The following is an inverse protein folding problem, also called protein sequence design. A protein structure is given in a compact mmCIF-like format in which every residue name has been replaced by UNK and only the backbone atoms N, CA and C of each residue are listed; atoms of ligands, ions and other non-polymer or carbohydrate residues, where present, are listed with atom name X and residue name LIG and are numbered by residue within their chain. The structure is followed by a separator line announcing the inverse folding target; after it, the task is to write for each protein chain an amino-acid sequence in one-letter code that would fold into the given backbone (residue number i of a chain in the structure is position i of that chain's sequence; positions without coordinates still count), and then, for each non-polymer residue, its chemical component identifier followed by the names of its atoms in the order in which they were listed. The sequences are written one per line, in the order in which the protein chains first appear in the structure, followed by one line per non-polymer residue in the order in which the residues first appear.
data_IF_321203049938
#
_entry.id   IF_321203049938
#
_cell.length_a   1.000
_cell.length_b   1.000
_cell.length_c   1.000
_cell.angle_alpha   90.00
_cell.angle_beta   90.00
_cell.angle_gamma   90.00
#
_symmetry.space_group_name_H-M   'P 1'
#
loop_
_entity.id
_entity.type
_entity.pdbx_description
1 polymer ?
#
# COMPACT_ATOMS: atom_id res chain seq x y z
N UNK A 1 35.98 -16.08 -51.52
CA UNK A 1 34.61 -15.40 -52.05
C UNK A 1 34.40 -14.54 -50.58
N UNK A 2 34.81 -13.32 -50.79
CA UNK A 2 34.92 -12.60 -49.40
C UNK A 2 32.71 -11.66 -49.09
N UNK A 3 32.60 -12.10 -48.45
CA UNK A 3 31.59 -11.20 -47.47
C UNK A 3 31.93 -9.58 -46.77
N UNK A 4 32.09 -8.90 -46.77
CA UNK A 4 32.34 -8.03 -46.29
C UNK A 4 30.80 -7.46 -45.23
N UNK A 5 30.81 -7.31 -44.01
CA UNK A 5 29.87 -7.19 -43.27
C UNK A 5 30.17 -5.58 -42.92
N UNK A 6 29.01 -4.90 -43.64
CA UNK A 6 29.40 -3.23 -43.17
C UNK A 6 28.54 -3.04 -42.15
N UNK A 7 29.01 -2.96 -40.94
CA UNK A 7 28.14 -2.16 -39.60
C UNK A 7 28.01 -1.23 -39.53
N UNK A 8 26.70 -0.23 -40.07
CA UNK A 8 26.40 0.79 -39.98
C UNK A 8 26.21 1.30 -38.88
N UNK A 9 26.99 2.21 -37.89
CA UNK A 9 26.94 2.38 -36.43
C UNK A 9 25.52 3.32 -36.29
N UNK A 10 24.64 2.86 -35.99
CA UNK A 10 23.60 3.49 -35.34
C UNK A 10 23.57 4.02 -34.43
N UNK A 11 23.43 5.33 -33.78
CA UNK A 11 23.80 6.35 -32.73
C UNK A 11 22.65 5.93 -32.03
N UNK A 12 22.61 4.94 -31.01
CA UNK A 12 21.32 4.93 -30.24
C UNK A 12 21.53 6.54 -29.49
N UNK A 13 20.78 7.46 -29.39
CA UNK A 13 20.37 8.56 -28.46
C UNK A 13 19.85 8.20 -27.26
N UNK A 14 20.39 7.94 -26.22
CA UNK A 14 19.89 7.45 -25.07
C UNK A 14 19.01 8.57 -24.80
N UNK A 15 17.86 8.78 -24.26
CA UNK A 15 16.71 9.05 -24.12
C UNK A 15 17.18 9.02 -22.41
N UNK A 16 17.72 10.16 -21.89
CA UNK A 16 17.43 9.87 -19.87
C UNK A 16 15.93 10.15 -19.84
N UNK A 17 15.50 8.87 -19.77
CA UNK A 17 14.38 9.24 -18.77
C UNK A 17 14.41 9.76 -17.53
N UNK A 18 13.85 10.59 -17.28
CA UNK A 18 13.87 11.38 -15.92
C UNK A 18 12.58 10.51 -15.41
N UNK A 19 13.04 9.93 -14.26
CA UNK A 19 12.48 9.13 -13.35
C UNK A 19 11.98 10.41 -12.49
N UNK A 20 10.58 10.75 -12.85
CA UNK A 20 10.02 11.69 -12.14
C UNK A 20 9.30 10.34 -11.05
N UNK A 21 9.41 10.69 -9.75
CA UNK A 21 9.09 10.11 -8.57
C UNK A 21 7.45 10.19 -8.93
N UNK A 22 6.77 9.92 -9.35
CA UNK A 22 5.11 10.37 -9.60
C UNK A 22 4.70 10.15 -8.02
N UNK A 23 4.77 11.18 -6.93
CA UNK A 23 3.76 11.19 -5.96
C UNK A 23 2.37 10.58 -6.20
N UNK A 24 2.14 9.51 -5.74
CA UNK A 24 0.74 8.82 -6.25
C UNK A 24 -0.57 9.86 -5.71
N UNK A 25 -0.89 10.80 -6.51
CA UNK A 25 -1.72 11.52 -6.69
C UNK A 25 -3.18 11.31 -5.63
N UNK A 26 -3.34 11.65 -4.74
CA UNK A 26 -5.01 10.96 -4.06
C UNK A 26 -6.06 10.75 -5.32
N UNK A 27 -6.86 10.54 -5.51
CA UNK A 27 -7.69 10.08 -6.14
C UNK A 27 -8.68 10.98 -5.78
N UNK A 28 -9.57 11.66 -6.85
CA UNK A 28 -10.71 12.42 -6.81
C UNK A 28 -12.09 11.87 -6.32
N UNK A 29 -13.04 12.88 -5.49
CA UNK A 29 -13.96 12.07 -5.05
C UNK A 29 -14.97 11.65 -6.47
N UNK A 30 -15.00 12.15 -7.50
CA UNK A 30 -15.40 11.50 -8.58
C UNK A 30 -14.57 10.38 -9.00
N UNK A 31 -13.86 10.09 -9.29
CA UNK A 31 -12.74 8.71 -9.41
C UNK A 31 -13.07 7.71 -8.23
N UNK A 32 -13.47 8.02 -7.11
CA UNK A 32 -13.34 7.41 -5.98
C UNK A 32 -15.07 6.55 -5.82
N UNK A 33 -15.86 7.27 -6.59
CA UNK A 33 -17.56 7.32 -6.46
C UNK A 33 -17.58 6.13 -8.15
N UNK A 34 -16.51 6.27 -8.66
CA UNK A 34 -16.51 5.77 -9.99
C UNK A 34 -16.23 4.55 -9.80
N UNK A 35 -15.04 4.15 -8.77
CA UNK A 35 -14.57 3.15 -8.77
C UNK A 35 -15.04 1.99 -7.84
N UNK A 36 -16.08 2.72 -6.46
CA UNK A 36 -16.77 1.98 -6.16
C UNK A 36 -18.19 1.40 -7.54
N UNK A 37 -18.53 1.78 -7.70
CA UNK A 37 -19.87 1.51 -9.01
C UNK A 37 -18.76 0.21 -10.18
N UNK A 38 -17.60 0.34 -10.06
CA UNK A 38 -17.13 -0.89 -10.98
C UNK A 38 -16.30 -1.35 -10.58
N UNK A 39 -16.22 -1.49 -8.85
CA UNK A 39 -15.78 -2.73 -8.32
C UNK A 39 -17.55 -3.58 -7.86
N UNK A 40 -18.18 -2.75 -7.61
CA UNK A 40 -19.82 -3.28 -7.67
C UNK A 40 -20.34 -4.05 -8.84
N UNK A 41 -20.06 -3.63 -9.88
CA UNK A 41 -19.96 -4.14 -11.19
C UNK A 41 -19.27 -5.42 -11.41
N UNK A 42 -17.67 -5.34 -11.19
CA UNK A 42 -16.97 -6.45 -11.33
C UNK A 42 -17.72 -7.67 -10.35
N UNK A 43 -17.67 -7.66 -9.14
CA UNK A 43 -18.12 -8.19 -8.58
C UNK A 43 -19.44 -8.77 -8.43
N UNK A 44 -20.27 -8.39 -9.54
CA UNK A 44 -21.71 -9.20 -9.36
C UNK A 44 -22.08 -9.88 -11.47
N UNK A 45 -20.70 -9.38 -12.03
CA UNK A 45 -20.16 -10.39 -12.98
C UNK A 45 -19.82 -11.44 -12.78
N UNK A 46 -18.07 -11.45 -11.45
CA UNK A 46 -17.39 -12.62 -11.00
C UNK A 46 -18.63 -13.26 -9.95
N UNK A 47 -19.37 -13.26 -9.67
CA UNK A 47 -20.40 -13.83 -8.68
C UNK A 47 -21.16 -14.55 -9.48
N UNK A 48 -21.89 -14.17 -10.59
CA UNK A 48 -22.45 -14.68 -12.25
C UNK A 48 -21.94 -16.05 -12.78
N UNK A 49 -20.45 -15.41 -12.75
CA UNK A 49 -20.05 -16.11 -13.76
C UNK A 49 -19.14 -18.06 -12.63
N UNK A 50 -19.79 -17.77 -11.41
CA UNK A 50 -19.00 -18.90 -10.28
C UNK A 50 -20.94 -20.05 -10.46
N UNK A 51 -21.69 -19.21 -10.80
CA UNK A 51 -23.14 -19.83 -10.90
C UNK A 51 -23.02 -21.59 -12.54
N UNK A 52 -21.96 -20.90 -12.76
CA UNK A 52 -21.51 -22.23 -14.08
C UNK A 52 -20.60 -23.24 -13.43
N UNK A 53 -19.98 -23.17 -11.95
CA UNK A 53 -19.50 -24.02 -11.20
C UNK A 53 -20.52 -25.12 -10.05
N UNK A 54 -20.22 -26.24 -9.92
CA UNK A 54 -21.19 -27.07 -8.67
C UNK A 54 -20.21 -27.15 -7.59
N UNK A 55 -20.90 -27.44 -6.58
CA UNK A 55 -20.77 -27.91 -4.68
C UNK A 55 -19.37 -27.03 -4.77
N UNK A 56 -18.69 -27.88 -4.03
CA UNK A 56 -17.49 -26.57 -2.87
C UNK A 56 -16.71 -25.71 -3.94
N UNK A 57 -16.44 -26.23 -5.42
CA UNK A 57 -15.91 -25.54 -6.32
C UNK A 57 -16.82 -23.88 -6.75
N UNK A 58 -18.09 -24.08 -6.77
CA UNK A 58 -18.82 -22.64 -6.59
C UNK A 58 -18.77 -22.14 -5.57
N UNK A 59 -18.62 -22.62 -4.17
CA UNK A 59 -18.45 -21.66 -3.37
C UNK A 59 -17.08 -21.20 -2.95
N UNK A 60 -16.15 -21.73 -2.90
CA UNK A 60 -14.65 -21.06 -3.29
C UNK A 60 -14.61 -20.17 -4.29
N UNK A 61 -15.22 -19.98 -5.78
CA UNK A 61 -15.44 -18.93 -6.73
C UNK A 61 -16.06 -17.99 -6.14
N UNK A 62 -16.98 -18.15 -5.09
CA UNK A 62 -18.42 -16.93 -4.71
C UNK A 62 -17.44 -15.98 -3.64
N UNK A 63 -16.19 -17.08 -2.65
CA UNK A 63 -15.66 -16.29 -1.74
C UNK A 63 -14.62 -15.74 -2.37
N UNK A 64 -14.01 -16.35 -3.82
CA UNK A 64 -12.94 -15.76 -3.95
C UNK A 64 -13.24 -14.06 -4.60
N UNK A 65 -14.43 -14.43 -5.38
CA UNK A 65 -15.26 -13.22 -5.90
C UNK A 65 -15.19 -12.00 -5.06
N UNK A 66 -16.04 -12.68 -3.58
CA UNK A 66 -16.42 -11.33 -2.90
C UNK A 66 -14.78 -10.92 -2.00
N UNK A 67 -13.90 -12.03 -2.10
CA UNK A 67 -12.63 -11.35 -1.38
C UNK A 67 -12.10 -10.29 -2.16
N UNK A 68 -12.13 -10.62 -3.68
CA UNK A 68 -11.49 -9.29 -4.55
C UNK A 68 -12.16 -8.43 -4.03
N UNK A 69 -13.83 -8.33 -4.40
CA UNK A 69 -14.25 -6.70 -3.73
C UNK A 69 -13.92 -5.95 -2.79
N UNK A 70 -13.69 -6.99 -1.62
CA UNK A 70 -13.37 -6.28 -0.33
C UNK A 70 -12.16 -5.51 -0.26
N UNK A 71 -10.86 -6.54 -1.20
CA UNK A 71 -9.49 -6.12 -1.34
C UNK A 71 -9.83 -4.62 -2.01
N UNK A 72 -10.35 -4.81 -3.55
CA UNK A 72 -10.76 -3.61 -4.27
C UNK A 72 -11.24 -2.43 -3.51
N UNK A 73 -11.88 -2.25 -2.71
CA UNK A 73 -12.39 -1.28 -1.59
C UNK A 73 -11.17 -0.87 -1.12
N UNK A 74 -11.12 -1.42 -0.21
CA UNK A 74 -9.91 -1.25 0.42
C UNK A 74 -8.83 -0.16 -0.07
N UNK A 75 -7.96 -0.68 -1.19
CA UNK A 75 -7.01 -0.19 -2.28
C UNK A 75 -7.77 1.13 -2.87
N UNK A 76 -8.92 1.03 -3.04
CA UNK A 76 -9.81 2.30 -3.27
C UNK A 76 -10.03 3.09 -2.37
N UNK A 77 -9.68 2.76 -0.88
CA UNK A 77 -10.20 3.90 0.16
C UNK A 77 -8.80 4.15 0.38
N UNK A 78 -7.80 3.45 0.05
CA UNK A 78 -6.19 3.89 0.55
C UNK A 78 -5.85 5.13 -0.78
N UNK A 79 -6.30 4.39 -2.18
CA UNK A 79 -6.05 6.08 -3.10
C UNK A 79 -6.87 6.84 -2.76
N UNK A 80 -7.96 6.96 -2.32
CA UNK A 80 -8.83 8.03 -1.88
C UNK A 80 -7.42 8.98 -0.90
N UNK A 81 -7.27 9.06 0.06
CA UNK A 81 -7.02 8.77 1.45
C UNK A 81 -5.45 9.31 1.76
N UNK A 82 -4.59 8.12 1.10
CA UNK A 82 -3.21 8.51 1.34
C UNK A 82 -2.52 8.03 2.44
N UNK A 83 -3.81 7.14 3.71
CA UNK A 83 -3.68 6.84 5.12
C UNK A 83 -2.84 5.95 5.42
N UNK A 84 -1.62 5.88 6.07
CA UNK A 84 -0.63 4.55 6.25
C UNK A 84 -1.85 3.59 7.29
N UNK A 85 -2.76 3.94 7.67
CA UNK A 85 -4.11 3.16 8.10
C UNK A 85 -4.86 2.68 7.73
N UNK A 86 -4.79 3.03 6.23
CA UNK A 86 -5.80 2.50 5.30
C UNK A 86 -5.18 1.72 4.49
N UNK A 87 -3.62 1.92 4.13
CA UNK A 87 -2.54 1.27 3.32
C UNK A 87 -2.94 -0.67 4.58
N UNK A 88 -2.75 0.03 5.82
CA UNK A 88 -2.57 -1.50 6.86
C UNK A 88 -3.70 -2.17 6.94
N UNK A 89 -5.29 -1.68 6.69
CA UNK A 89 -6.13 -2.01 6.17
C UNK A 89 -6.61 -3.23 4.75
N UNK A 90 -5.48 -2.61 4.17
CA UNK A 90 -5.52 -3.42 2.54
C UNK A 90 -4.90 -4.55 3.15
N UNK A 91 -3.75 -4.34 3.49
CA UNK A 91 -3.07 -5.61 4.12
C UNK A 91 -3.72 -6.91 4.56
N UNK A 92 -4.49 -5.73 6.05
CA UNK A 92 -5.28 -7.27 7.02
C UNK A 92 -6.67 -7.56 6.00
N UNK A 93 -6.92 -6.97 4.97
CA UNK A 93 -8.02 -7.61 4.13
C UNK A 93 -7.52 -8.36 3.30
N UNK A 94 -5.91 -8.34 2.50
CA UNK A 94 -5.84 -9.51 1.53
C UNK A 94 -5.60 -10.73 2.84
N UNK A 95 -5.11 -10.29 3.96
CA UNK A 95 -4.92 -11.58 4.93
C UNK A 95 -6.28 -12.40 5.41
N UNK A 96 -7.22 -11.59 5.81
CA UNK A 96 -8.34 -12.07 5.50
C UNK A 96 -9.52 -13.10 4.65
N UNK A 97 -9.34 -11.92 3.74
CA UNK A 97 -10.21 -12.62 2.06
C UNK A 97 -9.15 -13.82 2.11
N UNK A 98 -8.11 -14.12 1.72
CA UNK A 98 -7.14 -14.93 1.67
C UNK A 98 -7.24 -16.38 2.57
N UNK A 99 -7.52 -16.20 3.86
CA UNK A 99 -7.71 -17.12 4.92
C UNK A 99 -9.20 -17.84 4.38
N UNK A 100 -10.55 -16.74 4.07
CA UNK A 100 -11.86 -17.45 3.59
C UNK A 100 -11.87 -18.57 2.88
N UNK A 101 -10.69 -18.03 1.56
CA UNK A 101 -10.90 -18.71 0.57
C UNK A 101 -9.99 -20.01 0.69
N UNK A 102 -9.01 -20.07 1.15
CA UNK A 102 -8.46 -21.50 2.05
C UNK A 102 -8.86 -22.09 2.63
N UNK A 103 -10.09 -21.69 3.44
CA UNK A 103 -10.80 -22.36 4.10
C UNK A 103 -12.03 -23.31 3.76
N UNK A 104 -12.30 -22.69 2.85
CA UNK A 104 -13.52 -22.82 1.66
C UNK A 104 -13.11 -24.41 0.78
N UNK A 105 -11.75 -24.03 0.33
CA UNK A 105 -10.87 -25.31 -0.13
C UNK A 105 -10.55 -26.27 0.56
N UNK A 106 -10.44 -26.26 2.45
CA UNK A 106 -10.63 -27.48 2.99
C UNK A 106 -12.12 -28.47 3.07
N UNK A 107 -12.96 -27.17 2.69
CA UNK A 107 -14.53 -28.28 2.81
C UNK A 107 -14.15 -29.60 1.83
N UNK A 108 -13.14 -29.77 0.07
CA UNK A 108 -13.24 -30.75 -0.18
C UNK A 108 -12.79 -31.99 0.71
N UNK A 109 -12.14 -31.69 1.97
CA UNK A 109 -11.54 -32.63 2.83
C UNK A 109 -12.47 -32.97 3.85
N UNK A 110 -11.79 -34.14 4.81
CA UNK A 110 -12.84 -34.53 6.06
C UNK A 110 -11.83 -35.15 7.25
N UNK A 111 -12.56 -35.25 8.07
CA UNK A 111 -11.80 -35.54 9.56
C UNK A 111 -10.87 -34.80 9.51
N UNK A 112 -9.93 -35.49 10.37
CA UNK A 112 -8.59 -35.06 10.77
C UNK A 112 -8.07 -34.16 9.87
N UNK A 113 -7.92 -34.49 8.43
CA UNK A 113 -7.21 -33.65 7.04
C UNK A 113 -7.84 -32.17 6.95
N UNK A 114 -8.80 -32.11 7.14
CA UNK A 114 -9.94 -30.87 7.38
C UNK A 114 -9.54 -29.98 8.03
N UNK A 115 -9.55 -30.23 9.53
CA UNK A 115 -9.08 -29.71 10.55
C UNK A 115 -7.50 -29.21 10.12
N UNK A 116 -6.76 -29.70 10.20
CA UNK A 116 -5.28 -29.59 9.66
C UNK A 116 -5.66 -27.98 8.65
N UNK A 117 -6.27 -28.42 7.52
CA UNK A 117 -6.39 -27.46 6.53
C UNK A 117 -6.56 -26.14 7.12
N UNK A 118 -7.42 -26.20 7.75
CA UNK A 118 -8.19 -25.08 8.04
C UNK A 118 -7.13 -24.32 9.27
N UNK A 119 -6.46 -25.27 10.30
CA UNK A 119 -5.38 -24.75 10.90
C UNK A 119 -4.36 -24.06 10.51
N UNK A 120 -3.97 -24.63 9.19
CA UNK A 120 -2.81 -24.03 8.41
C UNK A 120 -3.11 -22.79 7.28
N UNK A 121 -4.47 -22.69 6.89
CA UNK A 121 -4.81 -21.41 6.63
C UNK A 121 -4.69 -20.21 7.69
N UNK A 122 -5.46 -20.99 8.95
CA UNK A 122 -5.49 -19.50 9.86
C UNK A 122 -3.89 -19.20 10.61
N UNK A 123 -2.92 -20.28 10.26
CA UNK A 123 -1.60 -19.57 10.83
C UNK A 123 -1.36 -18.75 9.64
N UNK A 124 -1.59 -18.82 8.48
CA UNK A 124 -0.85 -18.05 7.59
C UNK A 124 -1.82 -16.79 7.68
N UNK A 125 -3.08 -16.65 7.68
CA UNK A 125 -3.64 -15.41 7.95
C UNK A 125 -2.80 -14.70 9.23
N UNK A 126 -2.93 -15.72 10.05
CA UNK A 126 -2.26 -14.83 11.55
C UNK A 126 -0.63 -13.96 11.27
N UNK A 127 0.08 -14.70 11.13
CA UNK A 127 1.59 -14.21 10.30
C UNK A 127 1.24 -13.17 9.78
N UNK A 128 0.34 -13.27 8.47
CA UNK A 128 0.11 -11.82 7.47
C UNK A 128 -0.39 -10.67 8.36
N UNK A 129 -1.53 -10.88 9.27
CA UNK A 129 -2.17 -9.84 10.18
C UNK A 129 -0.70 -9.29 10.92
N UNK A 130 -0.13 -10.04 11.49
CA UNK A 130 0.67 -9.46 12.64
C UNK A 130 2.57 -8.68 11.63
N UNK A 131 2.58 -9.27 10.17
CA UNK A 131 3.57 -8.45 9.44
C UNK A 131 2.87 -7.11 9.16
N UNK A 132 1.24 -7.10 8.18
CA UNK A 132 0.93 -5.67 8.23
C UNK A 132 1.01 -4.79 9.17
N UNK A 133 0.27 -5.11 10.74
CA UNK A 133 0.91 -4.44 11.66
C UNK A 133 1.95 -3.94 12.04
N UNK A 134 2.73 -4.50 12.60
CA UNK A 134 4.66 -4.69 11.98
C UNK A 134 5.13 -3.72 11.41
N UNK A 135 4.38 -3.83 9.85
CA UNK A 135 4.83 -2.69 8.83
C UNK A 135 4.35 -1.37 9.38
N UNK A 136 3.29 -1.27 9.24
CA UNK A 136 2.61 0.00 9.99
C UNK A 136 3.54 0.54 11.33
N UNK A 137 3.62 -0.23 12.03
CA UNK A 137 4.33 0.15 13.41
C UNK A 137 5.97 0.99 12.89
N UNK A 138 6.50 -0.30 12.45
CA UNK A 138 7.69 0.55 12.02
C UNK A 138 7.57 1.58 11.22
N UNK A 139 6.89 1.71 10.26
CA UNK A 139 6.55 3.35 9.67
C UNK A 139 6.43 4.71 10.33
N UNK A 140 5.11 4.51 11.28
CA UNK A 140 5.17 5.13 12.15
C UNK A 140 6.24 5.83 13.27
N UNK A 141 7.05 4.66 14.07
CA UNK A 141 8.13 4.82 15.14
C UNK A 141 9.16 5.62 13.75
N UNK A 142 9.66 5.21 12.80
CA UNK A 142 10.29 5.97 11.48
C UNK A 142 9.93 7.37 11.56
N UNK A 143 8.62 7.04 11.13
CA UNK A 143 8.34 9.08 10.60
C UNK A 143 8.43 9.91 12.36
N UNK A 144 8.14 9.25 13.17
CA UNK A 144 8.21 10.30 14.75
C UNK A 144 9.74 10.46 14.89
N UNK A 145 10.23 9.28 14.22
CA UNK A 145 12.05 9.57 14.99
C UNK A 145 13.10 10.49 14.17
N UNK A 146 11.96 10.65 12.72
CA UNK A 146 12.42 11.69 11.84
C UNK A 146 11.77 12.85 12.24
N UNK A 147 10.58 13.15 13.07
CA UNK A 147 10.40 14.45 13.69
C UNK A 147 10.88 14.57 15.08
N UNK A 148 11.26 13.97 15.76
CA UNK A 148 11.83 14.59 17.03
C UNK A 148 13.68 14.37 16.49
N UNK A 149 14.32 14.09 15.34
CA UNK A 149 15.58 14.98 14.78
C UNK A 149 15.19 16.06 14.63
N UNK A 150 14.35 16.04 13.57
CA UNK A 150 14.27 17.76 13.01
C UNK A 150 14.03 18.88 14.06
N UNK A 151 13.00 18.25 15.30
CA UNK A 151 12.78 18.79 16.25
C UNK A 151 13.99 18.92 17.44
N UNK A 152 15.12 18.28 17.51
CA UNK A 152 16.34 18.07 18.22
C UNK A 152 17.15 19.71 17.41
N UNK A 153 17.14 19.15 16.00
CA UNK A 153 18.23 20.33 15.23
C UNK A 153 17.40 21.32 15.64
N UNK A 154 16.54 22.04 15.17
CA UNK A 154 15.83 23.11 15.64
C UNK A 154 15.79 23.67 16.80
N UNK A 155 15.51 23.47 17.64
CA UNK A 155 16.04 23.69 19.62
C UNK A 155 17.72 23.98 19.07
N UNK A 156 18.57 23.49 18.94
CA UNK A 156 19.86 23.54 18.57
C UNK A 156 20.27 25.13 17.55
N UNK A 157 19.39 25.31 16.71
CA UNK A 157 19.35 26.62 15.97
C UNK A 157 18.94 27.73 17.09
N UNK A 158 17.45 27.46 17.58
CA UNK A 158 16.95 28.29 18.17
C UNK A 158 17.93 29.01 19.29
N UNK A 159 18.72 27.84 19.79
CA UNK A 159 19.57 28.20 20.90
C UNK A 159 20.72 29.56 20.21
N UNK A 160 21.30 29.06 19.37
CA UNK A 160 22.10 29.92 18.99
C UNK A 160 21.67 31.13 18.40
N UNK A 161 20.37 31.31 18.30
CA UNK A 161 19.96 32.28 17.73
C UNK A 161 19.83 33.32 18.87
N UNK A 162 20.23 32.86 20.26
CA UNK A 162 19.53 33.65 21.57
C UNK A 162 20.56 34.36 21.93
N UNK A 163 21.78 33.75 21.74
CA UNK A 163 23.05 35.10 21.94
C UNK A 163 22.73 36.25 21.09
N UNK A 164 21.96 36.13 20.32
CA UNK A 164 21.62 37.53 19.23
C UNK A 164 20.53 38.69 19.69
N UNK A 165 20.89 39.78 20.00
CA UNK A 165 19.67 40.60 20.08
C UNK A 165 18.61 41.71 18.73
N UNK A 166 17.59 41.88 19.27
CA UNK A 166 16.66 42.59 18.20
C UNK A 166 16.68 42.40 17.22
N UNK A 167 16.50 43.28 16.13
CA UNK A 167 16.22 42.52 14.32
C UNK A 167 17.27 41.01 14.52
N UNK A 168 18.23 40.93 14.56
CA UNK A 168 19.33 39.89 14.50
C UNK A 168 18.26 39.02 14.45
N UNK A 169 18.45 38.95 16.07
CA UNK A 169 17.77 37.81 16.59
C UNK A 169 16.37 37.19 16.20
N UNK A 170 15.45 38.47 15.77
CA UNK A 170 13.92 38.03 15.20
C UNK A 170 14.57 37.37 13.84
N UNK A 171 15.27 37.74 12.97
CA UNK A 171 15.77 37.43 11.56
C UNK A 171 16.38 36.17 11.57
N UNK A 172 16.97 35.47 12.82
CA UNK A 172 17.93 34.31 13.04
C UNK A 172 16.84 33.34 13.38
N UNK A 173 15.68 33.86 14.42
CA UNK A 173 14.81 32.81 14.49
C UNK A 173 13.70 32.34 13.49
N UNK A 174 13.43 33.36 12.59
CA UNK A 174 12.60 33.09 11.36
C UNK A 174 13.29 32.44 10.55
N UNK A 175 14.64 32.32 10.46
CA UNK A 175 15.56 31.76 9.32
C UNK A 175 15.52 30.05 10.05
N UNK A 176 15.77 29.88 11.26
CA UNK A 176 15.73 28.48 11.84
C UNK A 176 14.18 27.91 11.70
N UNK A 177 13.15 28.64 11.82
CA UNK A 177 11.90 28.50 11.73
C UNK A 177 11.40 27.73 10.41
N UNK A 178 11.46 28.83 9.59
CA UNK A 178 11.79 28.17 8.02
C UNK A 178 12.69 27.14 7.69
N UNK A 179 13.95 26.89 8.07
CA UNK A 179 14.45 25.96 7.49
C UNK A 179 14.15 24.36 8.41
N UNK A 180 13.00 24.28 9.30
CA UNK A 180 12.72 23.35 10.13
C UNK A 180 11.44 22.83 9.80
N UNK A 181 10.60 24.00 9.16
CA UNK A 181 9.52 23.68 8.80
C UNK A 181 8.28 24.04 10.31
N UNK A 182 8.62 25.06 11.33
CA UNK A 182 8.35 24.87 12.34
C UNK A 182 7.69 27.02 11.89
N UNK A 183 6.50 26.81 12.63
CA UNK A 183 5.32 28.07 12.48
C UNK A 183 5.34 29.05 13.49
#
# INVERSE_FOLDING_TARGET
MNTQFNFKATLLLTALLGFSVAQAAVISKAEFNSGKTRISAEYKTAKAACKALADNARDVCQEEAKGKEKVARAELQYAYTAKASDMTKVEETKAKTAYEVAKEKCDDLAGNNKSVCVKEAKAVEVKALVNARMASKISETRKDGAQDKVDADYKVAAEKCDVLAGDAKASCMASAKAKFGKT
#
